data_IF_030650914564
#
_entry.id   IF_030650914564
#
_cell.length_a   1.000
_cell.length_b   1.000
_cell.length_c   1.000
_cell.angle_alpha   90.00
_cell.angle_beta   90.00
_cell.angle_gamma   90.00
#
_symmetry.space_group_name_H-M   'P 1'
#
loop_
_entity.id
_entity.type
_entity.pdbx_description
1 polymer ?
#
# COMPACT_ATOMS: atom_id res chain seq x y z
N UNK A 1 8.97 31.42 73.85
CA UNK A 1 10.04 30.70 72.70
C UNK A 1 10.23 30.91 71.30
N UNK A 2 11.14 31.00 70.16
CA UNK A 2 10.80 31.70 69.03
C UNK A 2 11.90 31.05 67.92
N UNK A 3 10.75 30.16 67.26
CA UNK A 3 11.32 29.23 66.53
C UNK A 3 12.06 29.64 65.71
N UNK A 4 13.79 28.95 65.79
CA UNK A 4 14.89 29.12 64.75
C UNK A 4 14.47 28.76 63.72
N UNK A 5 14.92 29.43 62.37
CA UNK A 5 14.89 29.28 60.76
C UNK A 5 16.21 28.12 61.08
N UNK A 6 16.67 26.93 60.61
CA UNK A 6 17.39 26.46 59.93
C UNK A 6 17.40 26.30 58.21
N UNK A 7 18.53 26.99 57.93
CA UNK A 7 18.30 26.88 56.17
C UNK A 7 18.82 25.81 56.25
N UNK A 8 19.08 24.71 55.27
CA UNK A 8 20.22 23.60 54.64
C UNK A 8 19.92 24.36 53.24
N UNK A 9 20.87 25.09 52.87
CA UNK A 9 21.91 25.00 51.37
C UNK A 9 22.84 23.78 51.39
N UNK A 10 22.39 22.84 50.80
CA UNK A 10 23.66 21.72 49.98
C UNK A 10 24.21 21.92 48.79
N UNK A 11 25.24 22.74 49.21
CA UNK A 11 25.98 23.05 47.85
C UNK A 11 26.39 21.53 47.18
N UNK A 12 25.85 21.41 46.32
CA UNK A 12 26.58 20.02 45.42
C UNK A 12 28.12 20.65 44.82
N UNK A 13 28.70 20.06 45.69
CA UNK A 13 30.16 20.67 44.89
C UNK A 13 30.79 19.89 43.98
N UNK A 14 31.85 20.59 43.43
CA UNK A 14 32.09 20.81 42.12
C UNK A 14 32.82 19.40 41.38
N UNK A 15 33.03 18.36 42.57
CA UNK A 15 33.66 17.54 42.50
C UNK A 15 32.58 16.60 42.23
N UNK A 16 31.13 16.81 43.11
CA UNK A 16 29.86 15.65 42.95
C UNK A 16 29.49 16.15 41.92
N UNK A 17 29.79 17.03 40.92
CA UNK A 17 28.95 17.15 39.47
C UNK A 17 29.61 16.29 38.37
N UNK A 18 31.45 16.80 38.73
CA UNK A 18 32.00 16.13 37.89
C UNK A 18 32.24 14.55 37.64
N UNK A 19 31.68 14.27 39.17
CA UNK A 19 32.13 12.56 39.32
C UNK A 19 30.54 12.10 38.34
N UNK A 20 29.19 12.89 38.55
CA UNK A 20 27.92 12.73 37.90
C UNK A 20 28.05 13.02 36.99
N UNK A 21 28.70 13.30 36.02
CA UNK A 21 28.89 13.73 34.88
C UNK A 21 29.52 12.71 33.98
N UNK A 22 30.90 12.72 34.92
CA UNK A 22 31.46 11.80 34.27
C UNK A 22 31.09 10.25 34.10
N UNK A 23 30.24 9.69 35.40
CA UNK A 23 29.50 9.01 35.44
C UNK A 23 28.30 8.22 34.25
N UNK A 24 27.32 10.00 33.72
CA UNK A 24 26.97 9.83 33.06
C UNK A 24 27.50 9.57 31.85
N UNK A 25 28.67 10.03 31.17
CA UNK A 25 29.46 9.54 30.13
C UNK A 25 29.63 8.83 29.98
N UNK A 26 30.19 8.13 31.13
CA UNK A 26 30.43 6.52 30.73
C UNK A 26 29.31 5.33 31.00
N UNK A 27 28.49 6.21 31.60
CA UNK A 27 27.34 5.07 31.14
C UNK A 27 26.71 5.41 29.60
N UNK A 28 26.40 6.48 29.46
CA UNK A 28 25.97 6.28 27.90
C UNK A 28 26.07 5.82 26.59
N UNK A 29 27.13 5.27 26.61
CA UNK A 29 26.92 4.34 25.07
C UNK A 29 26.72 2.78 25.81
N UNK A 30 26.03 2.60 26.91
CA UNK A 30 25.49 2.07 27.76
C UNK A 30 24.38 1.91 27.79
N UNK A 31 23.64 3.35 27.66
CA UNK A 31 22.07 3.55 27.85
C UNK A 31 21.37 2.83 26.27
N UNK A 32 22.17 2.31 25.42
CA UNK A 32 21.57 1.78 24.39
C UNK A 32 21.60 0.29 25.13
N UNK A 33 22.18 -0.25 25.73
CA UNK A 33 21.64 -1.70 26.37
C UNK A 33 20.64 -1.80 27.28
N UNK A 34 20.59 -0.55 28.08
CA UNK A 34 18.98 -0.39 28.89
C UNK A 34 17.86 0.09 27.75
N UNK A 35 17.74 0.54 26.88
CA UNK A 35 16.60 0.42 25.69
C UNK A 35 16.24 -1.24 26.21
N UNK A 36 14.65 -1.76 26.43
CA UNK A 36 14.80 -2.40 25.51
C UNK A 36 14.12 -2.42 24.61
N UNK A 37 15.19 -2.90 23.80
CA UNK A 37 14.87 -3.43 22.01
C UNK A 37 13.95 -4.02 22.23
N UNK A 38 12.63 -3.59 21.63
CA UNK A 38 11.67 -4.62 21.26
C UNK A 38 11.95 -5.81 20.39
N UNK A 39 11.95 -6.61 21.36
CA UNK A 39 12.60 -7.80 20.69
C UNK A 39 12.90 -8.00 19.50
N UNK A 40 14.54 -7.58 19.32
CA UNK A 40 15.08 -8.25 17.77
C UNK A 40 15.26 -9.46 17.90
N UNK A 41 14.11 -10.46 17.72
CA UNK A 41 14.33 -11.69 17.47
C UNK A 41 15.06 -11.84 16.49
N UNK A 42 15.82 -12.82 16.96
CA UNK A 42 17.29 -13.54 16.82
C UNK A 42 16.39 -14.55 15.31
N UNK A 43 16.83 -14.01 13.90
CA UNK A 43 16.41 -15.00 12.91
C UNK A 43 14.88 -14.94 12.74
N UNK A 44 13.90 -14.06 11.94
CA UNK A 44 12.73 -13.95 11.58
C UNK A 44 12.12 -13.08 11.98
N UNK A 45 12.70 -12.01 11.56
CA UNK A 45 11.85 -10.29 10.91
C UNK A 45 10.59 -10.62 10.17
N UNK A 46 9.67 -9.49 10.25
CA UNK A 46 8.66 -10.09 8.93
C UNK A 46 9.26 -9.63 7.68
N UNK A 47 8.98 -10.66 6.75
CA UNK A 47 9.79 -10.43 5.44
C UNK A 47 8.54 -9.79 4.52
N UNK A 48 7.94 -9.80 4.98
CA UNK A 48 6.64 -9.27 3.68
C UNK A 48 5.79 -8.23 3.95
N UNK A 49 5.23 -7.08 3.53
CA UNK A 49 4.44 -5.42 4.24
C UNK A 49 3.68 -6.12 2.97
N UNK A 50 2.41 -5.66 3.80
CA UNK A 50 0.49 -5.59 2.95
C UNK A 50 0.11 -4.17 3.47
N UNK A 51 0.00 -3.32 2.68
CA UNK A 51 -0.93 -2.55 3.41
C UNK A 51 -2.36 -2.16 2.42
N UNK A 52 -3.13 -2.16 3.22
CA UNK A 52 -4.53 -1.92 2.41
C UNK A 52 -4.89 -0.75 3.24
N UNK A 53 -5.38 0.08 1.97
CA UNK A 53 -5.81 1.52 2.18
C UNK A 53 -7.68 1.25 1.84
N UNK A 54 -8.29 2.05 2.65
CA UNK A 54 -9.67 2.46 2.41
C UNK A 54 -9.96 3.80 2.67
N UNK A 55 -10.21 4.39 1.82
CA UNK A 55 -10.17 6.10 1.89
C UNK A 55 -11.22 6.55 2.75
N UNK A 56 -11.89 7.63 3.21
CA UNK A 56 -13.02 8.46 3.78
C UNK A 56 -13.18 7.46 5.46
N UNK A 57 -11.91 6.88 5.55
CA UNK A 57 -11.75 6.45 7.29
C UNK A 57 -12.70 5.43 7.71
N UNK A 58 -12.70 5.47 9.30
CA UNK A 58 -13.12 4.56 9.68
C UNK A 58 -14.19 5.22 10.85
N UNK A 59 -14.87 4.78 11.36
CA UNK A 59 -15.77 5.12 12.60
C UNK A 59 -15.41 5.35 13.75
N UNK A 60 -14.38 6.77 13.69
CA UNK A 60 -13.99 6.98 15.05
C UNK A 60 -14.53 7.61 16.25
N UNK A 61 -14.10 7.93 17.35
CA UNK A 61 -14.72 8.97 18.12
C UNK A 61 -15.84 10.03 17.44
N UNK A 62 -17.13 9.74 17.79
CA UNK A 62 -18.52 10.59 17.52
C UNK A 62 -17.65 12.18 17.89
N UNK A 63 -18.75 12.77 17.52
CA UNK A 63 -18.03 14.62 17.79
C UNK A 63 -19.31 14.46 19.46
N UNK A 64 -20.40 13.71 19.78
CA UNK A 64 -21.21 13.54 20.60
C UNK A 64 -20.44 13.05 21.85
N UNK A 65 -19.11 12.13 21.62
CA UNK A 65 -18.78 11.76 23.08
C UNK A 65 -18.50 10.09 22.99
N UNK A 66 -19.54 9.46 21.49
CA UNK A 66 -19.51 7.96 21.51
C UNK A 66 -18.17 7.51 21.34
N UNK A 67 -18.49 6.30 22.07
CA UNK A 67 -17.05 5.21 21.60
C UNK A 67 -16.99 5.15 20.32
N UNK A 68 -15.47 4.85 19.63
CA UNK A 68 -14.68 4.55 18.29
C UNK A 68 -15.21 3.06 18.17
N UNK A 69 -16.10 2.90 17.19
CA UNK A 69 -16.23 1.80 16.48
C UNK A 69 -15.36 0.78 15.83
N UNK A 70 -13.81 1.86 15.74
CA UNK A 70 -12.80 0.89 15.42
C UNK A 70 -11.76 1.08 16.08
N UNK A 71 -11.56 1.22 17.99
CA UNK A 71 -10.71 1.04 18.20
C UNK A 71 -10.82 -0.16 19.37
N UNK A 72 -9.36 -1.35 19.25
CA UNK A 72 -9.73 -2.34 20.26
C UNK A 72 -9.50 -1.63 21.63
N UNK A 73 -9.92 -2.16 22.65
CA UNK A 73 -9.50 -2.13 23.90
C UNK A 73 -9.08 -3.03 24.70
N UNK A 74 -7.97 -3.17 25.37
CA UNK A 74 -7.30 -4.01 26.18
C UNK A 74 -7.71 -4.02 27.36
N UNK A 75 -7.58 -4.79 28.08
CA UNK A 75 -8.53 -4.74 29.84
C UNK A 75 -8.21 -6.46 30.23
N UNK A 76 -7.63 -6.66 31.36
CA UNK A 76 -7.05 -7.58 32.23
C UNK A 76 -6.11 -8.69 31.03
N UNK A 77 -5.39 -8.47 30.52
CA UNK A 77 -4.89 -9.15 29.19
C UNK A 77 -5.50 -9.48 28.25
N UNK A 78 -6.87 -8.75 28.34
CA UNK A 78 -7.38 -9.44 26.47
C UNK A 78 -7.83 -8.71 25.66
N UNK A 79 -7.98 -8.82 24.57
CA UNK A 79 -8.53 -7.39 23.42
C UNK A 79 -10.16 -8.34 23.39
N UNK A 80 -10.47 -6.88 23.25
CA UNK A 80 -12.33 -6.47 23.10
C UNK A 80 -11.85 -6.07 21.96
N UNK A 81 -12.50 -6.87 20.76
CA UNK A 81 -12.37 -5.91 19.37
C UNK A 81 -13.82 -5.60 19.45
N UNK A 82 -13.90 -3.74 18.27
CA UNK A 82 -14.79 -2.88 18.39
C UNK A 82 -15.83 -3.72 16.95
N UNK A 83 -16.63 -2.74 16.63
CA UNK A 83 -17.79 -3.53 15.61
C UNK A 83 -16.94 -3.92 14.09
N UNK A 84 -16.07 -2.82 13.33
CA UNK A 84 -15.56 -2.78 12.67
C UNK A 84 -14.01 -3.56 12.66
N UNK A 85 -14.04 -4.17 13.88
CA UNK A 85 -12.90 -5.19 14.19
C UNK A 85 -13.26 -6.84 14.41
N UNK A 86 -14.65 -6.98 13.86
CA UNK A 86 -14.88 -8.22 14.43
C UNK A 86 -14.84 -9.36 13.71
N UNK A 87 -14.20 -8.66 11.97
CA UNK A 87 -13.62 -9.80 11.01
C UNK A 87 -12.51 -10.11 11.79
N UNK A 88 -11.65 -9.65 12.96
CA UNK A 88 -10.47 -10.11 13.13
C UNK A 88 -10.91 -10.99 14.49
N UNK A 89 -12.04 -11.37 14.87
CA UNK A 89 -11.98 -12.59 15.96
C UNK A 89 -11.81 -13.37 15.75
N UNK A 90 -10.69 -14.03 16.30
CA UNK A 90 -10.27 -15.78 16.66
C UNK A 90 -8.56 -15.13 16.49
N UNK A 91 -8.03 -14.02 15.57
CA UNK A 91 -6.57 -13.28 15.14
C UNK A 91 -5.91 -12.92 15.99
N UNK A 92 -6.65 -12.35 17.45
CA UNK A 92 -6.38 -11.41 18.52
C UNK A 92 -5.26 -11.72 19.01
N UNK A 93 -4.87 -12.71 19.15
CA UNK A 93 -3.39 -13.15 19.63
C UNK A 93 -2.12 -12.66 18.11
N UNK A 94 -2.37 -13.21 17.31
CA UNK A 94 -1.75 -12.44 16.31
C UNK A 94 -1.54 -11.17 15.62
N UNK A 95 -2.55 -10.13 16.55
CA UNK A 95 -2.88 -8.82 15.81
C UNK A 95 -1.95 -8.32 17.20
N UNK A 96 -2.05 -6.71 16.55
CA UNK A 96 -1.07 -5.70 17.15
C UNK A 96 -2.52 -4.56 17.28
N UNK A 97 -3.03 -4.04 18.27
CA UNK A 97 -3.93 -2.81 17.88
C UNK A 97 -3.52 -1.60 18.41
N UNK A 98 -3.31 -0.29 17.00
CA UNK A 98 -2.50 0.59 17.85
C UNK A 98 -3.91 1.29 17.11
N UNK A 99 -4.18 2.12 19.37
CA UNK A 99 -5.13 3.14 18.53
C UNK A 99 -4.36 4.39 18.85
N UNK A 100 -5.15 5.51 18.86
CA UNK A 100 -4.86 6.91 18.89
C UNK A 100 -3.44 7.45 17.75
N UNK A 101 -2.96 6.51 16.54
CA UNK A 101 -2.06 7.06 16.05
C UNK A 101 -2.79 7.96 14.63
N UNK A 102 -2.24 9.01 14.94
CA UNK A 102 -2.82 10.61 13.96
C UNK A 102 -1.81 10.64 13.02
N UNK A 103 -1.84 11.33 12.10
CA UNK A 103 -1.31 11.85 10.94
C UNK A 103 -1.42 13.25 11.02
N UNK A 104 -1.42 13.68 12.06
CA UNK A 104 -1.14 15.53 12.69
C UNK A 104 -2.30 16.24 11.65
N UNK A 105 -1.98 17.38 12.01
CA UNK A 105 -2.36 17.84 10.41
C UNK A 105 -1.88 17.76 9.36
N UNK A 106 -2.98 17.17 8.24
CA UNK A 106 -2.40 17.34 6.86
C UNK A 106 -2.75 18.25 5.81
N UNK A 107 -2.00 18.81 4.66
CA UNK A 107 -2.00 19.57 4.08
C UNK A 107 -3.78 20.62 4.39
N UNK A 108 -3.68 21.30 5.54
CA UNK A 108 -4.81 22.28 5.81
C UNK A 108 -6.60 21.40 6.20
N UNK A 109 -6.30 19.89 6.26
CA UNK A 109 -6.92 19.22 6.37
C UNK A 109 -7.73 18.28 5.67
N UNK A 110 -7.47 18.68 4.38
CA UNK A 110 -8.48 18.00 3.48
C UNK A 110 -8.25 16.07 3.26
N UNK A 111 -9.46 15.82 2.65
CA UNK A 111 -9.57 14.24 2.02
C UNK A 111 -7.86 13.87 1.08
N UNK A 112 -7.80 14.75 0.02
CA UNK A 112 -6.41 14.52 -0.94
C UNK A 112 -4.93 14.75 0.17
N UNK A 113 -5.27 15.44 0.79
CA UNK A 113 -4.03 15.37 2.06
C UNK A 113 -3.94 14.46 2.85
N UNK A 114 -4.74 13.51 3.49
CA UNK A 114 -4.81 12.68 4.16
C UNK A 114 -4.31 11.52 3.16
N UNK A 115 -4.64 11.40 2.01
CA UNK A 115 -4.32 9.94 0.81
C UNK A 115 -2.46 10.11 0.70
N UNK A 116 -2.13 11.75 0.33
CA UNK A 116 -0.84 12.21 0.30
C UNK A 116 0.10 11.65 1.13
N UNK A 117 -0.38 12.10 2.55
CA UNK A 117 0.36 11.94 3.64
C UNK A 117 0.96 10.77 4.13
N UNK A 118 -0.21 9.45 3.99
CA UNK A 118 -0.35 8.25 4.48
C UNK A 118 0.97 7.66 4.67
N UNK A 119 1.42 7.22 3.46
CA UNK A 119 2.68 6.55 3.36
C UNK A 119 3.95 7.20 3.20
N UNK A 120 3.77 8.88 2.94
CA UNK A 120 4.50 9.58 2.77
C UNK A 120 5.43 10.40 4.10
N UNK A 121 4.32 10.94 4.73
CA UNK A 121 4.43 10.95 5.91
C UNK A 121 5.35 13.04 5.95
N UNK A 122 4.53 13.05 4.61
CA UNK A 122 5.07 14.72 4.44
C UNK A 122 3.97 15.04 3.77
N UNK A 123 3.48 16.51 4.23
CA UNK A 123 2.63 17.29 3.10
C UNK A 123 3.10 17.39 1.54
N UNK A 124 1.72 17.42 1.08
CA UNK A 124 1.71 17.49 -0.37
C UNK A 124 1.91 16.47 -1.18
N UNK A 125 2.22 15.24 -0.67
CA UNK A 125 2.78 13.82 -1.03
C UNK A 125 4.46 14.40 -1.67
N UNK A 126 5.05 14.96 -1.01
CA UNK A 126 6.44 15.56 -1.58
C UNK A 126 7.77 14.71 -0.74
N UNK A 127 6.83 13.07 -0.95
CA UNK A 127 8.41 12.51 -0.10
C UNK A 127 8.01 11.44 -0.82
N UNK A 128 9.20 10.18 -0.60
CA UNK A 128 9.08 8.76 -1.35
C UNK A 128 8.31 8.08 -0.24
N UNK A 129 7.27 7.40 -0.69
CA UNK A 129 6.22 6.36 -0.03
C UNK A 129 6.99 5.39 0.61
N UNK A 130 6.23 4.93 2.12
CA UNK A 130 6.97 3.29 3.00
C UNK A 130 7.46 2.30 2.16
N UNK A 131 5.79 2.27 1.35
CA UNK A 131 6.05 0.85 0.19
C UNK A 131 6.83 1.08 -0.87
N UNK A 132 7.40 2.35 -1.17
CA UNK A 132 8.49 1.87 -2.31
C UNK A 132 9.48 2.14 -1.66
N UNK A 133 10.17 2.99 -0.53
CA UNK A 133 11.30 2.86 0.44
C UNK A 133 11.46 1.11 0.29
N UNK A 134 10.78 0.29 1.34
CA UNK A 134 10.80 -0.47 1.28
C UNK A 134 10.76 -1.60 -0.11
N UNK A 135 9.96 -1.10 -1.05
CA UNK A 135 10.53 -2.16 -2.32
C UNK A 135 11.95 -2.03 -2.54
N UNK A 136 12.30 -0.62 -2.16
CA UNK A 136 14.30 -0.52 -2.72
C UNK A 136 15.03 -0.98 -2.08
N UNK A 137 14.46 -1.92 -0.66
CA UNK A 137 15.33 -2.43 0.29
C UNK A 137 14.96 -3.91 0.74
N UNK A 138 13.99 -4.05 1.50
CA UNK A 138 13.67 -5.71 1.37
C UNK A 138 12.70 -6.15 -0.31
N UNK A 139 12.07 -5.34 -0.81
CA UNK A 139 11.54 -5.95 -2.25
C UNK A 139 12.84 -6.14 -2.86
N UNK A 140 13.64 -5.22 -2.94
CA UNK A 140 14.51 -5.17 -4.23
C UNK A 140 15.41 -6.88 -4.60
N UNK A 141 15.52 -7.74 -3.99
CA UNK A 141 15.48 -9.58 -4.47
C UNK A 141 14.38 -10.21 -4.93
N UNK A 142 13.05 -9.31 -5.35
CA UNK A 142 11.78 -10.47 -5.91
C UNK A 142 12.02 -9.79 -7.51
N UNK A 143 11.44 -10.34 -8.07
CA UNK A 143 10.87 -10.07 -9.39
C UNK A 143 10.00 -8.95 -9.63
N UNK A 144 9.08 -8.51 -8.78
CA UNK A 144 8.72 -7.44 -8.86
C UNK A 144 8.31 -6.81 -7.06
N UNK A 145 9.39 -5.80 -6.94
CA UNK A 145 10.03 -5.48 -6.04
C UNK A 145 9.04 -4.84 -5.24
N UNK A 146 7.76 -4.35 -6.09
CA UNK A 146 6.23 -3.41 -5.39
C UNK A 146 5.23 -4.25 -5.98
N UNK A 147 4.09 -4.50 -5.30
CA UNK A 147 2.73 -4.82 -6.50
C UNK A 147 2.03 -3.92 -5.60
N UNK A 148 1.53 -2.67 -6.46
CA UNK A 148 0.64 -1.98 -6.86
C UNK A 148 -0.87 -2.21 -7.01
N UNK A 149 -2.05 -2.57 -6.14
CA UNK A 149 -3.15 -2.97 -6.65
C UNK A 149 -4.46 -2.26 -6.46
N UNK A 150 -5.76 -1.95 -7.04
CA UNK A 150 -6.77 -1.24 -6.82
C UNK A 150 -8.04 -2.11 -6.95
N UNK A 151 -9.31 -1.88 -6.19
CA UNK A 151 -10.55 -1.91 -6.77
C UNK A 151 -11.03 -0.89 -6.38
N UNK A 152 -11.58 -0.51 -7.93
CA UNK A 152 -11.97 0.67 -8.17
C UNK A 152 -11.40 2.23 -7.69
N UNK A 153 -10.16 1.85 -7.63
CA UNK A 153 -9.42 3.08 -7.00
C UNK A 153 -9.14 4.07 -8.68
N UNK A 154 -9.25 3.79 -9.23
CA UNK A 154 -8.58 4.20 -10.78
C UNK A 154 -10.41 4.75 -11.80
N UNK A 155 -11.67 4.79 -10.68
CA UNK A 155 -12.92 4.86 -11.21
C UNK A 155 -13.09 6.24 -11.77
N UNK A 156 -13.68 6.60 -12.57
CA UNK A 156 -14.21 8.17 -13.11
C UNK A 156 -12.37 8.83 -13.68
N UNK A 157 -11.73 8.05 -13.94
CA UNK A 157 -10.68 8.76 -14.31
C UNK A 157 -8.96 8.73 -13.28
N UNK A 158 -9.84 8.55 -12.01
CA UNK A 158 -8.47 8.98 -11.38
C UNK A 158 -7.28 8.79 -11.22
N UNK A 159 -6.51 10.26 -11.02
CA UNK A 159 -5.32 10.56 -10.98
C UNK A 159 -4.60 11.06 -10.01
N UNK A 160 -3.39 10.95 -9.86
CA UNK A 160 -2.23 12.26 -8.99
C UNK A 160 -2.86 12.12 -7.92
N UNK A 161 -3.43 12.92 -6.97
CA UNK A 161 -3.49 12.96 -5.27
C UNK A 161 -5.07 11.69 -5.00
N UNK A 162 -5.18 11.38 -5.85
CA UNK A 162 -6.16 9.91 -5.66
C UNK A 162 -5.13 8.86 -5.40
N UNK A 163 -3.72 8.68 -5.69
CA UNK A 163 -3.00 7.47 -5.34
C UNK A 163 -2.19 7.47 -3.87
N UNK A 164 -1.80 6.66 -3.36
CA UNK A 164 -0.93 6.79 -2.01
C UNK A 164 0.48 6.42 -2.04
N UNK A 165 0.42 5.99 -3.11
CA UNK A 165 1.84 4.95 -3.55
C UNK A 165 2.64 6.05 -4.64
N UNK A 166 4.28 6.59 -3.92
CA UNK A 166 4.77 7.78 -4.45
C UNK A 166 6.29 6.80 -4.86
N UNK A 167 6.51 6.64 -6.01
CA UNK A 167 8.15 6.28 -5.57
C UNK A 167 9.10 7.89 -6.07
N UNK A 168 8.76 9.02 -5.95
CA UNK A 168 9.20 10.40 -5.67
C UNK A 168 8.71 10.63 -5.23
N UNK A 169 9.17 11.89 -4.75
CA UNK A 169 7.90 13.03 -3.87
C UNK A 169 7.23 14.30 -5.72
N UNK A 170 6.10 14.20 -4.79
CA UNK A 170 5.13 14.34 -5.24
C UNK A 170 4.20 13.94 -6.62
N UNK A 171 4.92 12.90 -7.09
CA UNK A 171 4.86 11.62 -8.31
C UNK A 171 4.21 10.65 -8.18
N UNK A 172 3.23 10.33 -7.91
CA UNK A 172 2.36 9.09 -7.17
C UNK A 172 2.56 7.91 -8.73
N UNK A 173 2.23 6.96 -8.48
CA UNK A 173 1.82 6.06 -9.64
C UNK A 173 0.70 5.93 -9.80
N UNK A 174 -0.28 4.89 -10.22
CA UNK A 174 -1.48 4.84 -10.39
C UNK A 174 -1.70 3.00 -9.66
N UNK A 175 -2.60 2.18 -8.89
CA UNK A 175 -2.64 1.19 -9.04
C UNK A 175 -3.10 0.11 -10.23
N UNK A 176 -3.08 -0.87 -10.33
CA UNK A 176 -2.89 -1.58 -11.35
C UNK A 176 -4.82 -2.43 -10.71
N UNK A 177 -5.76 -1.48 -11.25
CA UNK A 177 -7.70 -2.13 -10.80
C UNK A 177 -7.98 -3.05 -11.68
N UNK A 178 -7.36 -3.85 -12.31
CA UNK A 178 -7.92 -5.27 -13.25
C UNK A 178 -7.27 -6.20 -12.84
N UNK A 179 -8.00 -7.03 -11.84
CA UNK A 179 -7.42 -8.55 -11.16
C UNK A 179 -6.29 -9.35 -12.46
N UNK A 180 -7.06 -9.72 -13.65
CA UNK A 180 -6.80 -10.20 -14.77
C UNK A 180 -5.50 -9.95 -15.35
N UNK A 181 -5.38 -8.66 -15.54
CA UNK A 181 -4.22 -7.63 -15.82
C UNK A 181 -2.97 -8.04 -15.06
N UNK A 182 -3.33 -7.72 -13.24
CA UNK A 182 -2.40 -7.72 -12.57
C UNK A 182 -1.53 -9.63 -12.50
N UNK A 183 -2.84 -10.22 -12.53
CA UNK A 183 -2.67 -12.07 -12.75
C UNK A 183 -1.34 -12.12 -13.78
N UNK A 184 -1.79 -11.59 -15.39
CA UNK A 184 -1.56 -12.28 -16.52
C UNK A 184 0.26 -11.25 -16.33
N UNK A 185 0.09 -10.07 -16.13
CA UNK A 185 1.52 -9.68 -15.55
C UNK A 185 2.34 -10.28 -14.72
N UNK A 186 1.80 -11.01 -13.27
CA UNK A 186 2.84 -11.70 -12.67
C UNK A 186 2.90 -13.27 -13.17
N UNK A 187 2.19 -13.78 -13.99
CA UNK A 187 2.12 -15.06 -14.24
C UNK A 187 2.34 -16.07 -15.23
N UNK A 188 2.03 -14.61 -16.22
CA UNK A 188 2.08 -15.47 -17.66
C UNK A 188 3.52 -15.19 -18.28
N UNK A 189 4.32 -14.27 -17.82
CA UNK A 189 5.91 -14.18 -18.30
C UNK A 189 6.85 -15.30 -17.30
N UNK A 190 6.07 -16.10 -16.42
CA UNK A 190 6.83 -17.49 -15.48
C UNK A 190 6.00 -18.27 -15.04
N UNK A 191 4.57 -18.72 -15.83
CA UNK A 191 4.95 -20.08 -15.79
C UNK A 191 4.04 -20.19 -17.03
N UNK A 192 4.71 -20.71 -17.96
CA UNK A 192 4.07 -21.65 -19.21
C UNK A 192 5.62 -22.18 -19.31
N UNK A 193 5.85 -23.03 -18.94
CA UNK A 193 6.55 -24.10 -19.72
C UNK A 193 5.62 -24.54 -20.71
N UNK A 194 6.23 -24.68 -21.85
CA UNK A 194 5.24 -24.86 -23.07
C UNK A 194 4.99 -26.14 -23.16
N UNK A 195 3.73 -26.35 -22.98
CA UNK A 195 3.03 -27.53 -23.42
C UNK A 195 3.21 -27.71 -25.27
N UNK A 196 3.84 -28.94 -25.73
CA UNK A 196 3.76 -28.84 -26.86
C UNK A 196 2.55 -29.10 -27.94
N UNK A 197 2.27 -27.87 -28.32
CA UNK A 197 0.83 -27.98 -29.83
C UNK A 197 -0.08 -27.13 -29.09
N UNK A 198 -0.32 -26.45 -28.94
CA UNK A 198 -1.13 -25.36 -29.15
C UNK A 198 -1.30 -24.07 -29.89
N UNK A 199 -1.49 -24.09 -31.47
CA UNK A 199 -0.95 -23.38 -32.13
C UNK A 199 -2.27 -21.43 -31.83
N UNK A 200 -1.87 -20.46 -31.34
CA UNK A 200 -2.89 -19.27 -31.32
C UNK A 200 -1.83 -18.29 -30.86
N UNK A 201 -1.58 -17.80 -32.62
CA UNK A 201 -1.44 -16.12 -32.74
C UNK A 201 -2.10 -16.04 -33.94
N UNK A 202 -3.16 -15.00 -33.98
CA UNK A 202 -3.63 -14.64 -35.47
C UNK A 202 -2.61 -13.41 -36.17
N UNK A 203 -2.18 -13.78 -37.07
CA UNK A 203 -1.62 -12.68 -37.81
C UNK A 203 -1.99 -11.49 -37.62
N UNK A 204 -3.32 -11.39 -37.72
CA UNK A 204 -3.41 -10.10 -37.42
C UNK A 204 -3.51 -9.48 -36.32
N UNK A 205 -3.16 -10.21 -35.30
CA UNK A 205 -3.21 -9.13 -34.03
C UNK A 205 -1.45 -9.40 -34.25
N UNK A 206 -1.12 -9.73 -34.49
CA UNK A 206 0.41 -9.43 -34.87
C UNK A 206 0.95 -8.21 -35.57
N UNK A 207 0.16 -7.98 -36.94
CA UNK A 207 0.64 -6.84 -37.67
C UNK A 207 -0.15 -5.86 -36.76
N UNK A 208 -0.95 -5.34 -36.40
CA UNK A 208 -1.66 -4.69 -35.60
C UNK A 208 -0.81 -3.96 -34.14
N UNK A 209 -0.67 -4.76 -33.28
CA UNK A 209 0.73 -4.66 -32.25
C UNK A 209 2.16 -4.10 -32.84
N UNK A 210 2.26 -5.04 -34.30
CA UNK A 210 3.38 -4.14 -35.01
C UNK A 210 3.27 -2.77 -35.31
N UNK A 211 2.33 -2.34 -35.45
CA UNK A 211 1.89 -0.81 -36.00
C UNK A 211 2.13 -0.12 -35.04
N UNK A 212 1.08 -0.39 -33.51
CA UNK A 212 1.06 0.29 -32.36
C UNK A 212 2.39 0.47 -32.25
N UNK A 213 3.18 -0.43 -31.64
CA UNK A 213 4.77 -0.47 -31.33
C UNK A 213 5.61 0.51 -31.99
N UNK A 214 5.44 0.45 -33.43
CA UNK A 214 6.14 1.21 -34.65
C UNK A 214 5.88 2.80 -33.90
N UNK A 215 4.81 2.83 -34.23
CA UNK A 215 4.15 4.74 -33.55
C UNK A 215 4.49 4.62 -32.28
N UNK A 216 4.98 4.14 -31.47
CA UNK A 216 5.29 4.71 -29.96
C UNK A 216 7.12 4.73 -30.12
N UNK A 217 7.23 3.78 -30.89
CA UNK A 217 9.10 3.83 -30.93
C UNK A 217 9.77 4.82 -31.37
N UNK A 218 8.50 5.71 -32.21
CA UNK A 218 9.29 7.19 -32.75
C UNK A 218 8.92 7.90 -31.97
N UNK A 219 7.61 8.02 -30.99
CA UNK A 219 7.73 9.00 -29.97
C UNK A 219 8.77 8.84 -28.68
N UNK A 220 8.85 7.42 -28.30
CA UNK A 220 9.78 7.13 -27.27
C UNK A 220 11.48 7.55 -27.69
N UNK A 221 12.02 7.77 -28.97
CA UNK A 221 13.01 8.12 -29.63
C UNK A 221 13.21 9.59 -28.96
N UNK A 222 11.61 10.31 -29.71
CA UNK A 222 11.93 11.96 -29.73
C UNK A 222 11.75 11.97 -27.87
N UNK A 223 11.16 11.44 -27.34
CA UNK A 223 11.09 11.76 -25.88
C UNK A 223 12.84 11.18 -25.34
N UNK A 224 13.56 10.50 -25.53
CA UNK A 224 14.85 10.29 -25.37
C UNK A 224 15.62 11.71 -25.84
N UNK A 225 15.70 11.89 -27.17
CA UNK A 225 16.03 13.25 -27.65
C UNK A 225 15.76 14.53 -26.39
N UNK A 226 14.25 14.16 -26.39
CA UNK A 226 14.14 15.53 -25.19
C UNK A 226 14.74 15.36 -24.13
N UNK A 227 14.80 14.42 -23.65
CA UNK A 227 15.24 13.83 -22.18
C UNK A 227 16.91 14.67 -22.15
N UNK A 228 17.60 14.08 -23.12
CA UNK A 228 19.24 14.88 -23.30
C UNK A 228 19.53 16.22 -23.53
N UNK A 229 17.96 16.93 -23.50
CA UNK A 229 17.80 18.25 -23.64
C UNK A 229 17.32 18.91 -22.40
N UNK A 230 16.84 18.21 -21.64
CA UNK A 230 16.18 18.76 -20.34
C UNK A 230 17.04 18.70 -19.07
N UNK A 231 16.99 19.90 -18.06
CA UNK A 231 17.45 20.09 -16.80
C UNK A 231 17.33 18.90 -15.69
N UNK A 232 18.23 18.69 -14.95
CA UNK A 232 18.05 17.54 -14.00
C UNK A 232 16.95 17.30 -12.95
N UNK A 233 15.66 18.74 -12.93
CA UNK A 233 14.59 18.61 -12.47
C UNK A 233 13.25 18.00 -13.36
N UNK A 234 13.67 18.97 -14.42
CA UNK A 234 12.35 18.17 -15.81
C UNK A 234 12.77 17.04 -16.22
N UNK A 235 14.32 16.47 -16.46
CA UNK A 235 14.64 14.70 -16.69
C UNK A 235 14.16 14.02 -15.57
N UNK A 236 14.11 14.72 -14.26
CA UNK A 236 13.14 13.63 -13.60
C UNK A 236 11.95 13.28 -13.52
N UNK A 237 10.89 14.27 -14.03
CA UNK A 237 9.30 14.28 -14.44
C UNK A 237 9.37 13.78 -15.57
N UNK A 238 10.14 13.68 -16.60
CA UNK A 238 10.25 12.73 -17.20
C UNK A 238 10.01 11.58 -17.67
N UNK A 239 11.28 11.30 -16.67
CA UNK A 239 11.46 9.87 -16.39
C UNK A 239 10.48 9.05 -15.80
N UNK A 240 9.76 10.09 -14.68
CA UNK A 240 8.46 8.94 -14.14
C UNK A 240 7.41 9.19 -15.41
N UNK A 241 7.05 9.81 -15.70
CA UNK A 241 5.76 10.30 -16.92
C UNK A 241 6.59 8.78 -18.36
N UNK A 242 7.86 8.77 -18.32
CA UNK A 242 7.70 7.64 -19.31
C UNK A 242 7.86 6.25 -18.21
N UNK A 243 7.96 6.08 -17.43
CA UNK A 243 7.77 4.93 -16.58
C UNK A 243 6.19 4.66 -16.00
N UNK A 244 5.66 5.73 -15.95
CA UNK A 244 4.11 5.51 -16.35
C UNK A 244 3.39 5.37 -17.64
N UNK A 245 4.14 5.70 -18.65
CA UNK A 245 3.69 5.72 -19.85
C UNK A 245 3.94 3.96 -19.96
N UNK A 246 5.23 3.75 -20.11
CA UNK A 246 5.91 2.26 -19.90
C UNK A 246 4.57 0.95 -19.01
N UNK A 247 4.10 1.42 -17.97
CA UNK A 247 3.22 1.17 -17.20
C UNK A 247 1.75 0.91 -17.51
N UNK A 248 1.31 1.78 -18.74
CA UNK A 248 -0.09 1.96 -19.64
C UNK A 248 0.21 1.50 -20.75
N UNK A 249 1.54 1.26 -21.40
CA UNK A 249 1.83 0.19 -22.31
C UNK A 249 1.73 -1.05 -21.60
N UNK A 250 2.14 -1.88 -20.85
CA UNK A 250 1.72 -3.01 -20.17
C UNK A 250 0.23 -3.27 -19.77
N UNK A 251 -0.30 -2.17 -19.91
CA UNK A 251 -1.63 -2.54 -19.99
C UNK A 251 -2.65 -2.33 -20.67
N UNK A 252 -2.42 -1.56 -21.80
CA UNK A 252 -3.27 -1.73 -22.91
C UNK A 252 -3.00 -3.47 -23.91
N UNK A 253 -2.55 -3.96 -23.56
CA UNK A 253 -2.01 -5.20 -24.24
C UNK A 253 -3.34 -6.56 -24.16
N UNK A 254 -3.88 -6.14 -23.74
CA UNK A 254 -5.14 -7.37 -23.81
C UNK A 254 -6.69 -6.75 -23.77
N UNK A 255 -7.01 -6.66 -24.70
CA UNK A 255 -8.87 -6.00 -24.64
C UNK A 255 -9.65 -7.56 -24.13
N UNK A 256 -10.51 -7.58 -23.44
CA UNK A 256 -11.56 -8.60 -23.54
C UNK A 256 -10.62 -10.20 -22.65
N UNK A 257 -10.79 -10.14 -21.88
CA UNK A 257 -10.24 -11.61 -21.13
C UNK A 257 -11.37 -12.14 -20.92
N UNK A 258 -11.70 -14.09 -21.15
CA UNK A 258 -13.18 -14.41 -20.75
C UNK A 258 -13.23 -14.53 -19.48
N UNK A 259 -14.86 -14.63 -18.58
CA UNK A 259 -14.47 -14.77 -17.68
C UNK A 259 -13.54 -16.20 -17.10
N UNK A 260 -13.01 -16.56 -15.87
CA UNK A 260 -12.36 -17.54 -15.42
C UNK A 260 -13.16 -18.31 -14.40
N UNK A 261 -13.59 -19.43 -14.40
CA UNK A 261 -14.36 -20.07 -13.46
C UNK A 261 -13.29 -20.41 -11.82
N UNK A 262 -14.25 -20.49 -10.64
CA UNK A 262 -13.83 -20.50 -9.41
C UNK A 262 -12.92 -21.84 -9.16
N UNK A 263 -11.36 -22.00 -9.17
CA UNK A 263 -11.03 -23.15 -8.92
C UNK A 263 -10.43 -23.94 -7.33
N UNK A 264 -10.27 -24.48 -7.15
CA UNK A 264 -10.89 -25.91 -5.89
C UNK A 264 -9.01 -25.86 -5.33
N UNK A 265 -7.93 -25.50 -5.86
CA UNK A 265 -6.80 -25.35 -5.36
C UNK A 265 -5.79 -24.26 -5.89
N UNK A 266 -4.72 -23.86 -5.97
CA UNK A 266 -3.94 -22.81 -6.79
C UNK A 266 -2.38 -23.00 -5.76
N UNK A 267 -1.91 -22.63 -6.82
CA UNK A 267 -0.42 -23.31 -6.98
C UNK A 267 0.67 -22.33 -7.34
N UNK A 268 2.11 -21.89 -7.18
CA UNK A 268 3.21 -21.38 -8.05
C UNK A 268 3.31 -21.94 -9.59
N UNK A 269 3.23 -23.26 -9.57
CA UNK A 269 3.01 -24.02 -10.45
C UNK A 269 1.82 -24.16 -11.37
N UNK A 270 0.86 -23.64 -10.98
CA UNK A 270 -0.77 -23.89 -11.69
C UNK A 270 -1.30 -22.58 -10.74
N UNK A 271 -0.92 -21.50 -10.76
CA UNK A 271 -1.36 -20.47 -10.27
C UNK A 271 -3.07 -19.87 -11.26
N UNK A 272 -4.19 -19.56 -10.36
CA UNK A 272 -5.45 -19.17 -10.62
C UNK A 272 -5.73 -18.17 -10.07
N UNK A 273 -6.65 -17.63 -10.85
CA UNK A 273 -7.81 -16.50 -10.50
C UNK A 273 -8.87 -17.06 -11.06
N UNK A 274 -9.90 -16.94 -9.59
CA UNK A 274 -11.44 -17.36 -9.51
C UNK A 274 -11.81 -15.37 -9.98
N UNK A 275 -12.54 -14.80 -11.37
CA UNK A 275 -12.54 -13.21 -11.67
C UNK A 275 -13.55 -13.94 -13.10
N UNK A 276 -14.68 -12.98 -12.60
CA UNK A 276 -15.48 -13.30 -13.64
C UNK A 276 -16.36 -11.91 -14.28
N UNK A 277 -15.80 -10.66 -13.77
CA UNK A 277 -16.71 -9.33 -13.55
C UNK A 277 -16.00 -9.06 -14.96
N UNK A 278 -16.80 -8.35 -16.07
CA UNK A 278 -16.34 -8.04 -16.97
C UNK A 278 -15.94 -6.16 -17.03
N UNK A 279 -15.73 -5.53 -17.78
CA UNK A 279 -14.76 -4.51 -18.33
C UNK A 279 -15.80 -3.44 -18.02
N UNK A 280 -17.19 -3.75 -18.34
CA UNK A 280 -17.93 -2.77 -18.74
C UNK A 280 -18.73 -2.27 -16.85
N UNK A 281 -18.54 -3.81 -16.80
CA UNK A 281 -19.13 -3.93 -14.92
C UNK A 281 -18.28 -3.68 -14.32
N UNK A 282 -17.15 -3.59 -14.35
CA UNK A 282 -15.73 -3.02 -13.24
C UNK A 282 -15.60 -2.23 -12.44
N UNK A 283 -16.58 -0.81 -12.59
CA UNK A 283 -16.55 0.44 -11.77
C UNK A 283 -18.60 0.28 -11.09
N UNK A 284 -19.03 -1.09 -11.05
CA UNK A 284 -19.97 -0.85 -10.60
C UNK A 284 -19.99 -1.16 -8.93
N UNK A 285 -20.44 -0.62 -8.02
CA UNK A 285 -20.42 -1.01 -6.60
C UNK A 285 -20.98 -2.34 -6.43
N UNK A 286 -21.82 -3.09 -7.01
CA UNK A 286 -22.27 -4.52 -6.90
C UNK A 286 -21.05 -5.28 -7.02
N UNK A 287 -20.01 -5.24 -7.86
CA UNK A 287 -19.00 -5.78 -7.66
C UNK A 287 -17.57 -5.56 -7.24
N UNK A 288 -17.72 -4.58 -6.34
CA UNK A 288 -16.51 -4.23 -5.60
C UNK A 288 -15.74 -5.06 -4.77
N UNK A 289 -16.98 -5.95 -4.02
CA UNK A 289 -15.96 -6.83 -3.29
C UNK A 289 -15.48 -8.04 -3.66
N UNK A 290 -16.21 -8.64 -5.39
CA UNK A 290 -15.43 -9.39 -6.20
C UNK A 290 -13.88 -8.89 -6.43
N UNK A 291 -14.31 -7.51 -6.79
CA UNK A 291 -12.77 -7.46 -7.39
C UNK A 291 -12.07 -7.20 -6.03
N UNK A 292 -12.16 -6.83 -4.79
CA UNK A 292 -11.51 -6.48 -3.75
C UNK A 292 -11.15 -7.89 -3.44
N UNK A 293 -11.64 -8.77 -3.57
CA UNK A 293 -10.89 -10.43 -3.22
C UNK A 293 -10.45 -10.80 -4.11
N UNK A 294 -10.60 -10.83 -5.51
CA UNK A 294 -9.78 -10.79 -6.87
C UNK A 294 -8.24 -10.58 -6.58
N UNK A 295 -7.87 -9.11 -5.81
CA UNK A 295 -7.07 -8.15 -6.30
C UNK A 295 -6.31 -9.26 -4.73
N UNK A 296 -7.16 -9.66 -4.01
CA UNK A 296 -6.70 -10.13 -2.41
C UNK A 296 -5.56 -11.33 -2.44
N UNK A 297 -6.64 -12.37 -3.34
CA UNK A 297 -6.00 -13.60 -4.28
C UNK A 297 -4.58 -13.66 -4.68
N UNK A 298 -4.76 -12.23 -5.67
CA UNK A 298 -3.05 -12.23 -6.58
C UNK A 298 -1.85 -11.59 -5.60
N UNK A 299 -2.77 -10.50 -4.81
CA UNK A 299 -1.35 -10.65 -3.71
C UNK A 299 -0.88 -11.27 -3.00
N UNK A 300 -1.79 -12.22 -2.41
CA UNK A 300 -1.47 -13.27 -1.61
C UNK A 300 -0.69 -14.75 -2.42
N UNK A 301 -1.45 -14.85 -3.58
CA UNK A 301 -0.30 -15.60 -4.70
C UNK A 301 1.03 -15.22 -5.14
N UNK A 302 0.95 -14.49 -5.26
CA UNK A 302 2.48 -13.48 -5.79
C UNK A 302 3.38 -13.13 -4.51
N UNK A 303 3.41 -13.09 -3.27
CA UNK A 303 3.55 -13.16 -1.81
C UNK A 303 4.14 -14.33 -1.97
N UNK A 304 3.23 -15.49 -1.59
CA UNK A 304 3.72 -17.01 -1.52
C UNK A 304 4.43 -17.65 -2.50
N UNK A 305 4.73 -16.86 -4.19
CA UNK A 305 5.23 -17.28 -4.93
C UNK A 305 6.32 -16.68 -4.94
N UNK A 306 7.02 -15.75 -3.96
CA UNK A 306 7.82 -14.82 -3.82
C UNK A 306 7.99 -13.95 -4.92
N UNK A 307 7.12 -13.26 -5.95
CA UNK A 307 7.22 -12.67 -6.96
C UNK A 307 7.58 -11.57 -6.49
N UNK A 308 6.59 -11.24 -5.15
CA UNK A 308 7.08 -9.92 -4.16
C UNK A 308 6.92 -9.97 -2.93
N UNK A 309 7.47 -9.10 -2.46
CA UNK A 309 7.54 -8.86 -0.66
C UNK A 309 6.98 -7.55 -0.21
N UNK A 310 6.31 -6.48 -0.88
CA UNK A 310 6.21 -5.17 -0.53
C UNK A 310 4.90 -5.08 -1.50
N UNK A 311 3.15 -5.37 -0.89
CA UNK A 311 2.05 -5.06 -1.92
C UNK A 311 1.23 -3.80 -0.93
N UNK A 312 0.59 -3.11 -1.98
CA UNK A 312 -0.43 -2.46 -1.58
C UNK A 312 -1.96 -2.58 -2.02
N UNK A 313 -2.71 -2.82 -1.53
CA UNK A 313 -4.29 -2.88 -1.73
C UNK A 313 -4.67 -1.72 -1.69
N UNK A 314 -5.16 -0.64 -2.78
CA UNK A 314 -6.40 0.65 -2.56
C UNK A 314 -7.75 0.17 -3.06
N UNK A 315 -8.48 0.15 -2.09
CA UNK A 315 -10.34 0.03 -2.27
C UNK A 315 -10.71 1.79 -2.20
N UNK A 316 -11.74 1.64 -3.98
CA UNK A 316 -11.53 3.30 -4.67
C UNK A 316 -10.76 4.45 -3.81
N UNK A 317 -10.51 5.77 -3.81
CA UNK A 317 -9.93 6.93 -3.47
C UNK A 317 -10.86 8.18 -2.52
N UNK A 318 -10.17 9.02 -2.24
CA UNK A 318 -11.22 9.85 -0.85
C UNK A 318 -11.84 10.56 -2.19
N UNK A 319 -12.54 10.52 -2.77
CA UNK A 319 -13.87 11.03 -3.59
C UNK A 319 -14.49 10.06 -4.91
N UNK A 320 -13.99 8.42 -3.73
CA UNK A 320 -15.08 7.77 -4.54
C UNK A 320 -16.35 7.50 -4.41
N UNK A 321 -17.48 7.46 -4.88
CA UNK A 321 -18.60 7.18 -5.14
C UNK A 321 -19.48 5.91 -4.79
N UNK A 322 -18.54 5.39 -3.68
CA UNK A 322 -18.80 4.29 -3.28
C UNK A 322 -19.43 3.95 -1.70
N UNK A 323 -20.82 3.47 -1.92
CA UNK A 323 -21.63 3.66 -1.12
C UNK A 323 -21.99 2.06 -0.35
N UNK A 324 -21.94 1.64 0.85
CA UNK A 324 -21.88 0.77 1.05
C UNK A 324 -23.00 -0.02 0.67
N UNK A 325 -24.10 0.48 0.91
CA UNK A 325 -25.23 0.31 0.77
C UNK A 325 -25.70 -0.38 -0.32
N UNK A 326 -24.35 -0.19 -1.45
CA UNK A 326 -24.73 -0.62 -3.02
C UNK A 326 -24.04 -1.69 -2.97
N UNK A 327 -22.97 -1.94 -1.94
CA UNK A 327 -22.35 -3.65 -2.20
C UNK A 327 -23.03 -5.19 -1.49
N UNK A 328 -23.37 -5.98 -2.35
CA UNK A 328 -23.76 -6.62 -1.53
C UNK A 328 -22.81 -7.82 -0.53
N UNK A 329 -23.31 -7.89 0.26
CA UNK A 329 -22.77 -8.83 1.24
C UNK A 329 -21.81 -7.70 2.05
N UNK A 330 -22.29 -6.54 1.95
CA UNK A 330 -21.78 -5.33 3.49
C UNK A 330 -22.89 -5.42 4.48
N UNK A 331 -23.06 -4.95 5.87
CA UNK A 331 -23.68 -4.96 6.54
C UNK A 331 -25.06 -4.04 6.61
N UNK A 332 -24.37 -3.00 5.82
CA UNK A 332 -25.28 -1.92 5.26
C UNK A 332 -25.65 -1.86 4.01
N UNK A 333 -25.68 -3.22 3.53
CA UNK A 333 -26.44 -3.45 2.01
C UNK A 333 -27.73 -3.28 1.78
N UNK A 334 -28.31 -2.45 1.34
CA UNK A 334 -30.10 -2.33 0.72
C UNK A 334 -30.08 -2.57 -0.42
N UNK A 335 -30.68 -3.50 -0.81
CA UNK A 335 -31.25 -3.61 -2.34
C UNK A 335 -31.88 -2.35 -3.51
N UNK A 336 -32.54 -1.64 -2.27
CA UNK A 336 -33.77 -0.19 -2.52
C UNK A 336 -33.16 0.70 -2.36
N UNK A 337 -31.44 1.01 -2.41
CA UNK A 337 -31.01 2.09 -2.70
C UNK A 337 -30.29 2.59 -3.72
#
# INVERSE_FOLDING_TARGET
MKPSKRSFRGAIGRRGFVRTLMGAAVASPFASLLRPDLARAAGGGARRLLVFYFPDGVAGRSQDGDASLWEARASGGRITLSEQLEPLAGFEDRCVFLNGLQMGSADEGSHPGGAKKLLTNVDGGNGMSLDQFLASSVGRGAPFPHLYLGAQATVNGASGDKFISYPTAGTPTPPEDDPRRAFSRLFDGTVVAPTPGSPTTDPAVELELGRQRSVLDVHLAELADLRTRLGGAERRKLDVHLESLRSVERSLDRTEMPPVPPPTSSSCDDPRLAYDVSDETRFEASVFGRILDAQMDVMVQAMACGLTQVGVIQGGHHTSELIMSRIPGSEMYDPGF
#
